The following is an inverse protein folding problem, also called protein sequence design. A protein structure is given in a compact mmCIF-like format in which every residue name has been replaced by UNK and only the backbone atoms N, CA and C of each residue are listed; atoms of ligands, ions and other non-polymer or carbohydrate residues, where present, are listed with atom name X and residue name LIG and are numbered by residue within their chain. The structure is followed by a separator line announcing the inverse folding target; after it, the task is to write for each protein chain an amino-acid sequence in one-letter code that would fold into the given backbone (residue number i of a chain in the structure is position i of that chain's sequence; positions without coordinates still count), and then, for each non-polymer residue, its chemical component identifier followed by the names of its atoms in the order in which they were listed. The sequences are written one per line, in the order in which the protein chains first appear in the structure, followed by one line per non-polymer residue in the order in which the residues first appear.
data_IF_602233400714
#
_entry.id   IF_602233400714
#
_cell.length_a   1.000
_cell.length_b   1.000
_cell.length_c   1.000
_cell.angle_alpha   90.00
_cell.angle_beta   90.00
_cell.angle_gamma   90.00
#
_symmetry.space_group_name_H-M   'P 1'
#
loop_
_entity.id
_entity.type
_entity.pdbx_description
1 polymer ?
#
# COMPACT_ATOMS: atom_id res chain seq x y z
N UNK A 1 -14.84 1.24 22.26
CA UNK A 1 -13.30 0.51 21.80
C UNK A 1 -13.39 -0.38 23.32
N UNK A 2 -12.78 -1.63 22.90
CA UNK A 2 -12.14 -2.50 24.28
C UNK A 2 -10.51 -2.74 24.16
N UNK A 3 -9.78 -2.35 24.77
CA UNK A 3 -8.60 -2.26 24.92
C UNK A 3 -8.18 -4.51 25.69
N UNK A 4 -7.18 -4.71 24.59
CA UNK A 4 -6.67 -5.70 24.92
C UNK A 4 -5.59 -5.93 25.32
N UNK A 5 -4.54 -6.25 26.40
CA UNK A 5 -3.37 -6.67 26.63
C UNK A 5 -2.91 -8.14 25.85
N UNK A 6 -1.97 -8.04 24.91
CA UNK A 6 -1.11 -9.26 24.21
C UNK A 6 0.08 -9.62 24.78
N UNK A 7 0.22 -10.44 24.79
CA UNK A 7 1.34 -10.94 25.62
C UNK A 7 2.02 -12.15 24.69
N UNK A 8 2.73 -12.03 22.95
CA UNK A 8 3.07 -12.87 22.53
C UNK A 8 4.56 -13.72 23.36
N UNK A 9 5.00 -14.33 22.51
CA UNK A 9 6.30 -15.14 22.50
C UNK A 9 7.20 -14.46 21.91
N UNK A 10 7.90 -14.35 22.02
CA UNK A 10 9.33 -13.52 21.48
C UNK A 10 9.07 -13.94 19.92
N UNK A 11 9.34 -15.17 19.70
CA UNK A 11 8.59 -16.05 18.37
C UNK A 11 7.74 -15.19 17.11
N UNK A 12 6.39 -15.50 17.85
CA UNK A 12 5.41 -14.66 17.71
C UNK A 12 5.55 -13.21 17.64
N UNK A 13 5.89 -12.49 18.03
CA UNK A 13 6.14 -10.95 18.05
C UNK A 13 7.46 -10.57 17.20
N UNK A 14 8.25 -11.70 17.26
CA UNK A 14 8.98 -11.32 15.73
C UNK A 14 8.57 -12.05 14.30
N UNK A 15 7.53 -12.68 14.24
CA UNK A 15 6.91 -12.74 12.96
C UNK A 15 5.64 -11.97 12.94
N UNK A 16 5.49 -11.37 13.36
CA UNK A 16 4.45 -10.35 13.80
C UNK A 16 4.83 -9.11 13.08
N UNK A 17 6.20 -8.94 13.23
CA UNK A 17 6.61 -7.26 13.61
C UNK A 17 7.56 -7.36 11.93
N UNK A 18 7.71 -8.82 11.57
CA UNK A 18 8.62 -8.74 10.04
C UNK A 18 7.23 -8.56 8.97
N UNK A 19 6.24 -9.54 9.61
CA UNK A 19 5.02 -9.58 8.63
C UNK A 19 4.42 -8.27 8.41
N UNK A 20 3.67 -7.31 9.66
CA UNK A 20 3.72 -6.26 9.44
C UNK A 20 4.36 -5.00 9.02
N UNK A 21 5.81 -5.53 8.89
CA UNK A 21 7.05 -4.82 8.37
C UNK A 21 6.64 -4.88 6.65
N UNK A 22 6.41 -6.15 6.18
CA UNK A 22 5.95 -6.71 4.50
C UNK A 22 5.00 -6.32 4.17
N UNK A 23 3.82 -6.14 5.14
CA UNK A 23 2.89 -5.04 4.96
C UNK A 23 2.58 -3.73 5.01
N UNK A 24 3.55 -3.06 5.42
CA UNK A 24 3.68 -1.52 5.78
C UNK A 24 2.60 -1.04 6.60
N UNK A 25 2.08 -1.99 7.62
CA UNK A 25 0.91 -2.06 8.87
C UNK A 25 1.70 -2.07 10.27
N UNK A 26 0.68 -1.79 10.75
CA UNK A 26 1.28 -1.97 12.68
C UNK A 26 0.59 -3.15 12.46
N UNK A 27 1.74 -3.57 13.95
CA UNK A 27 1.54 -5.08 14.37
C UNK A 27 -0.17 -4.93 15.29
N UNK A 28 -0.67 -4.20 15.59
CA UNK A 28 -2.22 -4.25 16.44
C UNK A 28 -3.23 -4.33 15.18
N UNK A 29 -2.72 -4.10 13.75
CA UNK A 29 -3.51 -4.16 12.78
C UNK A 29 -3.67 -5.02 11.62
N UNK A 30 -2.70 -5.93 11.99
CA UNK A 30 -1.91 -7.45 11.84
C UNK A 30 -3.00 -8.28 12.21
N UNK A 31 -2.87 -8.23 13.77
CA UNK A 31 -3.21 -9.31 14.39
C UNK A 31 -5.06 -9.02 14.85
N UNK A 32 -5.77 -7.54 14.71
CA UNK A 32 -6.85 -7.53 13.97
C UNK A 32 -7.35 -8.35 12.87
N UNK A 33 -6.13 -8.42 12.24
CA UNK A 33 -6.39 -8.78 10.83
C UNK A 33 -7.08 -10.65 10.79
N UNK A 34 -5.31 -11.33 11.44
CA UNK A 34 -5.73 -12.18 11.31
C UNK A 34 -6.93 -13.20 12.21
N UNK A 35 -7.29 -12.26 13.73
CA UNK A 35 -8.09 -12.79 14.26
C UNK A 35 -9.61 -12.87 13.59
N UNK A 36 -9.75 -11.78 12.97
CA UNK A 36 -11.36 -12.07 12.39
C UNK A 36 -10.88 -13.19 10.88
N UNK A 37 -10.07 -13.36 10.16
CA UNK A 37 -9.77 -14.33 9.40
C UNK A 37 -10.20 -15.79 10.91
N UNK A 38 -9.37 -15.83 11.80
CA UNK A 38 -9.54 -17.01 12.43
C UNK A 38 -11.03 -17.24 12.93
N UNK A 39 -11.91 -16.20 13.22
CA UNK A 39 -13.16 -16.00 13.95
C UNK A 39 -14.42 -15.68 12.85
N UNK A 40 -14.29 -15.45 11.83
CA UNK A 40 -15.45 -14.87 11.35
C UNK A 40 -15.31 -15.62 10.05
N UNK A 41 -13.61 -16.09 8.96
CA UNK A 41 -13.70 -16.63 7.89
C UNK A 41 -14.20 -18.31 7.82
N UNK A 42 -15.26 -18.57 7.91
CA UNK A 42 -15.85 -20.19 7.84
C UNK A 42 -16.83 -19.33 6.56
N UNK A 43 -16.03 -19.04 5.62
CA UNK A 43 -16.89 -19.56 4.14
C UNK A 43 -18.23 -18.46 3.82
N UNK A 44 -18.75 -17.50 4.65
CA UNK A 44 -19.05 -16.18 4.45
C UNK A 44 -18.20 -14.64 3.94
N UNK A 45 -18.14 -14.98 2.48
CA UNK A 45 -17.11 -13.71 2.11
C UNK A 45 -18.04 -12.36 1.46
N UNK A 46 -18.85 -11.77 2.55
CA UNK A 46 -20.05 -11.22 2.25
C UNK A 46 -19.76 -9.69 3.12
N UNK A 47 -19.33 -9.90 4.21
CA UNK A 47 -19.34 -8.70 5.04
C UNK A 47 -18.18 -8.32 5.49
N UNK A 48 -16.72 -8.25 5.25
CA UNK A 48 -15.98 -7.32 5.69
C UNK A 48 -15.06 -6.70 4.64
N UNK A 49 -15.28 -5.44 4.92
CA UNK A 49 -14.49 -4.43 4.14
C UNK A 49 -13.30 -4.85 4.60
N UNK A 50 -12.19 -4.95 3.32
CA UNK A 50 -11.47 -5.60 3.17
C UNK A 50 -10.52 -4.34 4.59
N UNK A 51 -10.05 -5.13 5.43
CA UNK A 51 -8.77 -4.58 6.49
C UNK A 51 -7.90 -4.18 6.03
N UNK A 52 -7.99 -2.87 6.29
CA UNK A 52 -6.58 -1.84 6.01
C UNK A 52 -5.45 -2.76 5.39
N UNK A 53 -4.91 -3.56 6.70
CA UNK A 53 -4.25 -4.45 6.52
C UNK A 53 -4.11 -5.58 5.13
N UNK A 54 -4.96 -6.20 5.15
CA UNK A 54 -5.15 -7.39 4.02
C UNK A 54 -5.37 -6.50 2.68
N UNK A 55 -6.07 -5.33 2.49
CA UNK A 55 -6.22 -4.74 0.86
C UNK A 55 -4.84 -3.99 0.96
N UNK A 56 -3.90 -3.58 1.85
CA UNK A 56 -2.82 -2.79 1.14
C UNK A 56 -1.23 -3.51 0.83
N UNK A 57 -1.81 -4.94 2.01
CA UNK A 57 -0.57 -6.07 2.03
C UNK A 57 -1.00 -6.15 0.03
N UNK A 58 -1.85 -6.55 -0.28
CA UNK A 58 -2.39 -7.20 -1.99
C UNK A 58 -1.67 -5.95 -2.95
N UNK A 59 -2.40 -4.59 -2.44
CA UNK A 59 -1.42 -3.39 -3.44
C UNK A 59 -0.61 -3.45 -3.16
N UNK A 60 0.48 -3.45 -2.02
CA UNK A 60 1.81 -3.71 -2.11
C UNK A 60 2.03 -4.72 -2.71
N UNK A 61 1.72 -5.76 -2.89
CA UNK A 61 2.32 -6.69 -3.67
C UNK A 61 2.40 -6.65 -5.09
N UNK A 62 0.90 -6.25 -5.65
CA UNK A 62 0.87 -6.09 -6.95
C UNK A 62 1.88 -5.31 -7.69
N UNK A 63 2.04 -4.23 -6.73
CA UNK A 63 3.32 -2.68 -6.99
C UNK A 63 4.75 -3.52 -7.42
N UNK A 64 4.89 -4.66 -6.04
CA UNK A 64 6.18 -4.96 -6.27
C UNK A 64 6.06 -6.16 -7.86
N UNK A 65 5.84 -6.74 -7.54
CA UNK A 65 5.39 -8.12 -8.68
C UNK A 65 4.65 -7.24 -10.15
N UNK A 66 4.68 -5.75 -10.40
CA UNK A 66 4.32 -5.03 -11.61
C UNK A 66 5.96 -4.74 -11.77
N UNK A 67 7.01 -3.80 -10.76
CA UNK A 67 7.93 -3.31 -10.69
C UNK A 67 9.13 -4.53 -11.09
N UNK A 68 8.99 -5.17 -10.84
CA UNK A 68 10.06 -6.51 -10.95
C UNK A 68 9.70 -7.16 -12.34
N UNK A 69 8.62 -6.77 -12.98
CA UNK A 69 8.53 -7.49 -14.22
C UNK A 69 9.01 -6.42 -15.30
N UNK A 70 8.39 -5.16 -14.94
CA UNK A 70 9.01 -3.99 -15.83
C UNK A 70 10.61 -3.82 -15.71
N UNK A 71 11.39 -3.99 -14.79
CA UNK A 71 12.47 -4.15 -14.81
C UNK A 71 13.50 -5.25 -15.84
N UNK A 72 13.09 -6.66 -15.36
CA UNK A 72 12.98 -7.88 -16.49
C UNK A 72 13.05 -7.32 -17.97
N UNK A 73 11.65 -6.62 -18.24
CA UNK A 73 11.56 -6.55 -19.84
C UNK A 73 12.17 -4.82 -19.47
N UNK A 74 13.07 -4.45 -19.31
CA UNK A 74 14.50 -3.27 -19.66
C UNK A 74 12.97 -2.45 -19.86
N UNK A 75 11.85 -2.18 -19.80
CA UNK A 75 11.23 -1.31 -19.24
C UNK A 75 11.65 0.22 -19.29
N UNK A 76 11.01 1.20 -19.74
CA UNK A 76 11.88 2.78 -20.31
C UNK A 76 11.76 3.48 -18.74
N UNK A 77 12.84 3.46 -18.14
CA UNK A 77 13.42 4.32 -16.88
C UNK A 77 12.34 5.79 -16.22
N UNK A 78 12.25 6.29 -17.75
CA UNK A 78 11.08 7.69 -17.81
C UNK A 78 9.66 7.03 -17.60
N UNK A 79 9.10 6.17 -17.00
CA UNK A 79 7.98 5.75 -17.37
C UNK A 79 7.11 6.21 -16.10
N UNK A 80 6.32 7.30 -16.36
CA UNK A 80 5.55 7.80 -14.71
C UNK A 80 4.19 6.52 -14.58
N UNK A 81 3.58 6.60 -13.88
CA UNK A 81 2.37 5.96 -13.14
C UNK A 81 2.07 6.62 -12.01
N UNK A 82 0.75 6.19 -11.84
CA UNK A 82 -0.25 6.52 -11.08
C UNK A 82 -0.32 4.96 -9.99
N UNK A 83 -0.70 4.66 -9.05
CA UNK A 83 -0.96 3.39 -8.31
C UNK A 83 -2.04 2.72 -8.36
N UNK A 84 -3.38 3.67 -9.15
CA UNK A 84 -4.78 3.12 -9.85
C UNK A 84 -4.07 2.22 -11.27
N UNK A 85 -2.92 2.06 -11.95
CA UNK A 85 -3.07 1.98 -13.08
C UNK A 85 -1.79 0.49 -12.36
N UNK A 86 -0.93 0.58 -11.59
CA UNK A 86 -0.21 -0.54 -11.17
C UNK A 86 -0.91 -1.43 -10.30
N UNK A 87 -2.12 -1.33 -9.35
CA UNK A 87 -2.60 -2.15 -8.30
C UNK A 87 -4.20 -2.00 -9.07
N UNK A 88 -4.60 -4.02 -9.46
CA UNK A 88 -6.11 -3.39 -9.77
C UNK A 88 -6.63 -3.91 -8.16
N UNK A 89 -6.12 -4.24 -7.14
CA UNK A 89 -7.18 -4.16 -5.54
C UNK A 89 -7.00 -2.41 -5.35
N UNK A 90 -6.35 -1.90 -5.46
CA UNK A 90 -6.25 -0.03 -5.18
C UNK A 90 -7.27 0.23 -6.72
N UNK A 91 -7.50 -0.28 -7.38
CA UNK A 91 -7.95 0.57 -8.42
C UNK A 91 -9.70 0.11 -8.16
N UNK A 92 -9.67 -0.85 -7.67
CA UNK A 92 -11.28 -1.28 -7.47
C UNK A 92 -11.87 -0.96 -6.06
N UNK A 93 -10.86 -0.41 -5.10
CA UNK A 93 -11.63 0.18 -3.96
C UNK A 93 -12.51 1.70 -4.22
N UNK A 94 -13.62 1.50 -4.18
CA UNK A 94 -14.70 2.66 -4.28
C UNK A 94 -13.30 3.93 -3.79
N UNK A 95 -13.91 5.12 -4.92
CA UNK A 95 -13.65 6.42 -4.01
C UNK A 95 -14.67 6.71 -2.96
N UNK A 96 -15.86 6.21 -2.71
CA UNK A 96 -16.80 6.65 -2.01
C UNK A 96 -17.39 5.30 -1.70
N UNK A 97 -17.19 5.58 -0.06
CA UNK A 97 -18.09 4.51 0.72
C UNK A 97 -19.52 5.26 1.02
N UNK A 98 -20.75 4.38 0.59
CA UNK A 98 -21.80 4.82 0.72
C UNK A 98 -22.41 4.48 2.21
N UNK A 99 -22.98 5.46 3.29
CA UNK A 99 -23.09 4.84 4.49
C UNK A 99 -24.24 5.48 4.53
N UNK A 100 -25.56 4.84 4.76
CA UNK A 100 -26.66 5.22 5.16
C UNK A 100 -27.29 6.44 4.07
N UNK A 101 -26.85 6.21 2.69
CA UNK A 101 -27.36 7.01 2.04
C UNK A 101 -26.81 8.05 1.37
N UNK A 102 -25.24 8.70 2.17
CA UNK A 102 -24.42 9.55 2.15
C UNK A 102 -23.25 9.51 1.32
N UNK A 103 -22.87 9.55 0.47
CA UNK A 103 -21.57 9.21 -0.46
C UNK A 103 -20.40 9.88 0.45
N UNK A 104 -19.89 9.24 1.33
CA UNK A 104 -18.19 9.40 2.02
C UNK A 104 -17.22 9.29 0.98
N UNK A 105 -16.36 10.26 0.97
CA UNK A 105 -14.51 10.17 0.54
C UNK A 105 -14.59 8.04 1.14
N UNK A 106 -14.01 7.61 0.58
CA UNK A 106 -13.37 6.15 1.32
C UNK A 106 -11.86 6.49 1.69
N UNK A 107 -12.34 6.54 3.36
CA UNK A 107 -11.37 6.78 4.24
C UNK A 107 -9.94 5.48 3.90
N UNK A 108 -10.68 3.96 3.63
CA UNK A 108 -9.73 3.30 3.05
C UNK A 108 -8.40 3.72 1.74
N UNK A 109 -9.08 3.93 0.66
CA UNK A 109 -8.35 4.50 -0.72
C UNK A 109 -7.29 5.60 -0.44
N UNK A 110 -8.13 6.45 0.50
CA UNK A 110 -7.22 7.76 0.90
C UNK A 110 -6.36 7.49 1.60
N UNK A 111 -6.34 6.35 2.92
CA UNK A 111 -5.36 6.17 3.73
C UNK A 111 -4.00 5.03 3.01
N UNK A 112 -4.89 3.89 1.66
CA UNK A 112 -3.47 3.45 1.17
C UNK A 112 -3.02 4.20 0.39
N UNK A 113 -3.50 5.11 -0.41
CA UNK A 113 -2.07 6.22 -1.15
C UNK A 113 -1.62 6.94 -0.43
N UNK A 114 -1.78 7.85 1.32
CA UNK A 114 -1.12 8.17 2.09
C UNK A 114 0.22 7.30 2.47
N UNK A 115 -0.39 5.67 3.02
CA UNK A 115 0.61 5.11 3.43
C UNK A 115 1.97 4.53 2.07
N UNK A 116 1.41 4.12 0.91
CA UNK A 116 2.58 4.29 0.16
C UNK A 116 2.94 5.71 -0.06
N UNK A 117 2.74 6.36 -0.49
CA UNK A 117 3.53 7.60 -0.24
C UNK A 117 4.50 7.69 0.30
N UNK A 118 4.15 7.30 1.95
CA UNK A 118 5.18 7.55 2.97
C UNK A 118 6.08 6.63 2.92
N UNK A 119 5.95 5.08 2.03
CA UNK A 119 6.85 4.31 2.08
C UNK A 119 7.89 4.54 1.05
N UNK A 120 7.22 5.36 -0.23
CA UNK A 120 8.10 5.57 -1.30
C UNK A 120 9.06 6.75 -0.88
N UNK A 121 8.91 7.32 0.00
CA UNK A 121 9.35 8.37 0.22
C UNK A 121 10.50 8.22 1.09
N UNK A 122 9.97 7.80 2.14
CA UNK A 122 11.27 6.68 3.77
C UNK A 122 12.17 5.87 2.45
N UNK A 123 11.98 5.70 0.98
CA UNK A 123 12.77 4.63 0.23
C UNK A 123 12.45 3.18 1.04
N UNK A 124 11.28 2.83 1.14
CA UNK A 124 10.93 1.53 2.08
C UNK A 124 10.14 0.62 1.15
N UNK A 125 10.15 1.53 -0.57
CA UNK A 125 9.86 0.80 -1.55
C UNK A 125 11.03 0.68 -2.95
N UNK A 126 11.24 -0.40 -2.72
CA UNK A 126 12.09 -0.80 -3.67
C UNK A 126 12.10 0.13 -5.04
N UNK A 127 13.23 0.13 -5.77
CA UNK A 127 12.99 0.78 -7.27
C UNK A 127 11.82 1.58 -7.55
N UNK A 128 11.28 2.28 -6.50
CA UNK A 128 10.01 3.14 -6.75
C UNK A 128 10.15 4.61 -5.86
N UNK A 129 10.20 5.82 -6.63
CA UNK A 129 10.17 7.24 -6.39
C UNK A 129 9.19 8.33 -6.84
N UNK A 130 8.92 8.89 -5.77
CA UNK A 130 8.31 10.37 -6.52
C UNK A 130 8.40 10.74 -7.97
N UNK A 131 7.70 11.17 -8.90
CA UNK A 131 8.06 11.81 -10.05
C UNK A 131 8.30 13.28 -9.51
N UNK A 132 8.85 14.14 -10.04
CA UNK A 132 9.05 15.59 -9.76
C UNK A 132 9.54 15.94 -11.59
N UNK A 133 8.55 17.65 -10.62
CA UNK A 133 8.57 18.70 -12.10
C UNK A 133 9.99 18.82 -12.71
N UNK A 134 10.55 19.36 -13.83
CA UNK A 134 11.34 19.95 -13.84
C UNK A 134 11.80 20.84 -13.42
N UNK A 135 11.11 21.48 -12.34
CA UNK A 135 11.25 22.78 -10.77
C UNK A 135 11.57 22.17 -9.74
N UNK A 136 11.23 20.80 -9.87
CA UNK A 136 11.53 20.12 -8.58
C UNK A 136 10.63 19.76 -7.65
N UNK A 137 8.98 20.25 -7.88
CA UNK A 137 7.62 19.68 -7.35
C UNK A 137 7.22 18.55 -7.72
N UNK A 138 6.66 18.02 -6.62
CA UNK A 138 5.59 17.07 -6.56
C UNK A 138 4.72 16.58 -7.95
N UNK A 139 4.85 15.97 -8.86
CA UNK A 139 4.08 15.46 -9.69
C UNK A 139 2.63 15.00 -9.77
N UNK A 140 1.54 15.48 -9.87
CA UNK A 140 0.53 14.65 -9.76
C UNK A 140 -0.57 14.36 -11.27
N UNK A 141 -1.05 13.37 -11.41
CA UNK A 141 -2.21 13.18 -12.54
C UNK A 141 -3.53 12.80 -11.80
N UNK A 142 -4.75 13.71 -12.36
CA UNK A 142 -5.78 13.25 -12.41
C UNK A 142 -6.08 13.59 -10.20
N UNK A 143 -5.15 14.44 -10.10
CA UNK A 143 -4.95 14.78 -8.13
C UNK A 143 -4.20 13.12 -7.61
N UNK A 144 -4.07 12.30 -8.63
CA UNK A 144 -3.08 11.87 -7.90
C UNK A 144 -1.45 11.51 -7.71
N UNK A 145 -1.19 10.78 -7.11
CA UNK A 145 0.47 11.20 -6.98
C UNK A 145 1.35 10.52 -7.91
N UNK A 146 2.31 11.16 -8.80
CA UNK A 146 2.34 10.24 -10.32
C UNK A 146 4.42 9.72 -9.44
N UNK A 147 4.44 8.42 -10.21
CA UNK A 147 5.25 7.74 -9.17
C UNK A 147 6.61 7.24 -10.49
N UNK A 148 7.75 6.84 -10.69
CA UNK A 148 8.68 6.37 -11.48
C UNK A 148 9.41 5.29 -11.08
N UNK A 149 9.91 4.40 -11.91
CA UNK A 149 10.38 2.91 -11.70
C UNK A 149 12.06 3.76 -12.33
N UNK A 150 12.84 2.90 -11.15
CA UNK A 150 14.30 3.26 -11.51
C UNK A 150 15.01 2.18 -11.20
N UNK A 151 16.33 2.26 -11.85
CA UNK A 151 17.27 0.88 -12.10
C UNK A 151 18.35 0.45 -10.82
N UNK A 152 18.49 1.84 -9.74
CA UNK A 152 19.75 1.72 -9.08
C UNK A 152 19.04 2.49 -8.25
N UNK A 153 19.80 2.79 -6.94
CA UNK A 153 19.34 3.34 -5.72
C UNK A 153 20.53 4.98 -6.46
N UNK A 154 21.62 5.11 -6.88
CA UNK A 154 22.18 6.16 -7.25
C UNK A 154 21.17 6.91 -7.68
N UNK A 155 20.24 7.06 -9.27
CA UNK A 155 19.46 7.45 -9.44
C UNK A 155 18.09 8.28 -8.54
N UNK A 156 18.43 7.64 -7.42
CA UNK A 156 17.85 8.44 -6.32
C UNK A 156 18.24 9.68 -6.01
N UNK A 157 19.65 10.01 -5.68
CA UNK A 157 20.27 11.07 -5.50
C UNK A 157 19.76 12.31 -6.50
N UNK A 158 20.01 12.03 -7.80
CA UNK A 158 19.52 13.06 -8.86
C UNK A 158 18.46 13.85 -8.72
N UNK A 159 17.37 13.35 -8.23
CA UNK A 159 15.91 13.58 -8.60
C UNK A 159 16.15 14.59 -7.12
N UNK A 160 16.59 15.79 -6.92
CA UNK A 160 17.14 16.81 -6.08
C UNK A 160 17.67 18.08 -6.69
#
# INVERSE_FOLDING_TARGET
MKRIQFYPSEELDAKLSAEASELGISVSSLVSYKLNQVYFNNGKADALIPSFPSAYGKVRGEVNEYVKKYLEDKGDISKEFILNEMSKTFSNIDMTSTVIGISKPATLRARMGLTFNQQVIKKEIDNVIRALTETGELKFKYKSALYRIVHTVDEIEDGR
#
